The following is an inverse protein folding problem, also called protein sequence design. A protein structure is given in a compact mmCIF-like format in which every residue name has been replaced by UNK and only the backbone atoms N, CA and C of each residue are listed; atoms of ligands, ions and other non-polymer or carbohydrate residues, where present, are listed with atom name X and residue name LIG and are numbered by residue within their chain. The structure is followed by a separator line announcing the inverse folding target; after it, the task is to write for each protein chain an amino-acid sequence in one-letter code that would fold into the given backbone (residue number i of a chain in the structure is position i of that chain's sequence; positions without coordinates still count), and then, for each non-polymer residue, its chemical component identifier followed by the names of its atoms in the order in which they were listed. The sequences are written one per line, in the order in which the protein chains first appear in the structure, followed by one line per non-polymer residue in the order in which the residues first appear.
data_IF_433655523289
#
_entry.id   IF_433655523289
#
_cell.length_a   1.000
_cell.length_b   1.000
_cell.length_c   1.000
_cell.angle_alpha   90.00
_cell.angle_beta   90.00
_cell.angle_gamma   90.00
#
_symmetry.space_group_name_H-M   'P 1'
#
loop_
_entity.id
_entity.type
_entity.pdbx_description
1 polymer ?
#
# COMPACT_ATOMS: atom_id res chain seq x y z
N UNK A 1 1.79 -7.94 -15.70
CA UNK A 1 0.33 -6.63 -16.05
C UNK A 1 -0.39 -6.33 -14.87
N UNK A 2 -0.95 -5.04 -14.85
CA UNK A 2 -1.49 -4.44 -13.85
C UNK A 2 -2.93 -4.20 -14.16
N UNK A 3 -3.82 -4.56 -13.57
CA UNK A 3 -4.98 -4.52 -13.66
C UNK A 3 -5.73 -4.66 -12.48
N UNK A 4 -7.28 -3.95 -12.49
CA UNK A 4 -8.49 -3.95 -11.10
C UNK A 4 -8.70 -4.91 -10.88
N UNK A 5 -8.52 -5.15 -9.41
CA UNK A 5 -8.67 -6.66 -8.96
C UNK A 5 -10.54 -5.77 -8.26
N UNK A 6 -11.13 -6.56 -8.14
CA UNK A 6 -12.89 -6.98 -7.36
C UNK A 6 -12.45 -7.54 -6.27
N UNK A 7 -12.11 -7.07 -5.13
CA UNK A 7 -11.81 -7.43 -3.96
C UNK A 7 -13.10 -7.77 -3.04
N UNK A 8 -14.16 -7.51 -3.29
CA UNK A 8 -15.45 -8.37 -2.92
C UNK A 8 -15.58 -9.84 -3.71
N UNK A 9 -15.07 -10.44 -4.29
CA UNK A 9 -14.78 -11.96 -4.82
C UNK A 9 -13.83 -12.81 -3.59
N UNK A 10 -14.36 -13.73 -3.10
CA UNK A 10 -13.65 -14.57 -2.15
C UNK A 10 -11.92 -14.78 -2.83
N UNK A 11 -12.42 -15.13 -4.03
CA UNK A 11 -10.48 -15.62 -4.36
C UNK A 11 -9.58 -14.53 -4.44
N UNK A 12 -9.89 -13.50 -4.88
CA UNK A 12 -9.62 -12.33 -5.20
C UNK A 12 -9.28 -11.38 -3.87
N UNK A 13 -10.08 -11.55 -2.82
CA UNK A 13 -9.60 -11.38 -1.43
C UNK A 13 -8.61 -12.15 -0.73
N UNK A 14 -8.69 -13.62 -0.96
CA UNK A 14 -7.86 -14.76 -0.30
C UNK A 14 -6.97 -14.29 -0.77
N UNK A 15 -6.34 -13.96 -2.44
CA UNK A 15 -4.98 -13.78 -2.98
C UNK A 15 -4.57 -12.67 -2.73
N UNK A 16 -4.76 -11.41 -1.78
CA UNK A 16 -4.63 -10.03 -1.62
C UNK A 16 -3.94 -10.54 -0.16
N UNK A 17 -4.52 -11.11 0.67
CA UNK A 17 -4.49 -11.90 1.80
C UNK A 17 -3.25 -12.54 1.83
N UNK A 18 -3.02 -13.46 1.12
CA UNK A 18 -1.55 -14.87 0.96
C UNK A 18 -0.58 -13.93 0.63
N UNK A 19 -0.71 -12.52 0.01
CA UNK A 19 0.45 -11.67 -0.20
C UNK A 19 1.07 -10.15 0.69
N UNK A 20 -0.32 -10.12 1.59
CA UNK A 20 -0.54 -8.94 2.53
C UNK A 20 0.70 -9.24 3.81
N UNK A 21 -0.04 -10.17 4.53
CA UNK A 21 0.45 -11.00 5.74
C UNK A 21 1.54 -11.14 5.63
N UNK A 22 2.00 -11.70 4.95
CA UNK A 22 3.43 -12.09 4.61
C UNK A 22 4.34 -11.12 4.73
N UNK A 23 4.12 -9.88 3.82
CA UNK A 23 4.81 -8.60 3.53
C UNK A 23 4.42 -7.77 4.74
N UNK A 24 3.48 -7.83 5.79
CA UNK A 24 3.37 -6.66 6.84
C UNK A 24 4.22 -7.24 7.91
N UNK A 25 4.10 -9.00 8.26
CA UNK A 25 4.97 -9.13 8.46
C UNK A 25 6.32 -8.69 8.98
N UNK A 26 7.31 -8.85 7.38
CA UNK A 26 8.49 -8.13 7.37
C UNK A 26 8.33 -6.32 7.92
N UNK A 27 7.58 -6.22 7.32
CA UNK A 27 7.20 -4.60 8.04
C UNK A 27 7.26 -4.42 9.64
N UNK A 28 6.54 -4.88 10.10
CA UNK A 28 6.99 -5.60 11.22
C UNK A 28 8.19 -5.33 11.72
N UNK A 29 8.57 -6.37 11.19
CA UNK A 29 10.75 -6.27 11.99
C UNK A 29 11.36 -4.82 11.94
N UNK A 30 10.47 -4.38 10.49
CA UNK A 30 11.28 -2.55 10.69
C UNK A 30 10.93 -1.73 11.73
N UNK A 31 9.53 -1.82 12.04
CA UNK A 31 9.17 -0.98 13.18
C UNK A 31 8.68 -1.81 14.58
N UNK A 32 9.47 -2.55 14.52
CA UNK A 32 9.89 -3.87 15.69
C UNK A 32 8.06 -3.78 16.84
N UNK A 33 7.45 -3.83 16.12
CA UNK A 33 6.09 -3.97 16.62
C UNK A 33 5.27 -4.97 15.61
N UNK A 34 4.32 -5.79 16.46
CA UNK A 34 3.92 -6.54 15.84
C UNK A 34 1.87 -5.97 15.77
N UNK A 35 1.72 -4.94 16.11
CA UNK A 35 0.58 -3.96 16.36
C UNK A 35 0.40 -3.10 15.13
N UNK A 36 0.33 -3.96 13.83
CA UNK A 36 -0.11 -3.50 12.62
C UNK A 36 -1.32 -3.96 12.52
N UNK A 37 -2.63 -3.07 12.57
CA UNK A 37 -3.91 -3.42 11.96
C UNK A 37 -3.87 -4.66 11.06
N UNK A 38 -3.42 -4.25 9.46
CA UNK A 38 -3.50 -5.28 8.31
C UNK A 38 -2.85 -6.62 8.54
N UNK A 39 -1.84 -6.84 9.23
CA UNK A 39 -1.63 -7.94 10.13
C UNK A 39 -2.49 -9.34 9.94
N UNK A 40 -3.50 -8.63 10.81
CA UNK A 40 -5.06 -9.57 10.99
C UNK A 40 -6.40 -9.02 10.17
N UNK A 41 -5.83 -8.43 9.04
CA UNK A 41 -7.39 -8.51 8.35
C UNK A 41 -8.05 -9.85 8.05
N UNK A 42 -9.04 -10.11 7.55
CA UNK A 42 -9.22 -11.53 7.39
C UNK A 42 -10.11 -11.19 6.09
N UNK A 43 -10.38 -12.05 5.39
CA UNK A 43 -11.02 -12.30 4.19
C UNK A 43 -12.66 -11.14 3.82
N UNK A 44 -13.67 -11.03 4.68
CA UNK A 44 -14.58 -10.09 5.34
C UNK A 44 -13.58 -8.75 5.06
N UNK A 45 -12.86 -8.18 6.13
CA UNK A 45 -11.99 -7.20 5.92
C UNK A 45 -11.69 -6.39 4.25
N UNK A 46 -11.25 -7.11 3.83
CA UNK A 46 -10.94 -6.84 2.26
C UNK A 46 -12.11 -6.95 1.90
N UNK A 47 -13.05 -7.39 1.55
CA UNK A 47 -14.27 -7.43 0.96
C UNK A 47 -15.02 -6.43 1.47
N UNK A 48 -14.67 -6.03 2.61
CA UNK A 48 -15.65 -5.15 2.80
C UNK A 48 -15.00 -3.25 3.15
N UNK A 49 -13.76 -3.57 2.40
CA UNK A 49 -12.53 -1.92 2.90
C UNK A 49 -12.96 -1.01 2.06
N UNK A 50 -13.86 -1.21 1.00
CA UNK A 50 -14.50 0.03 0.26
C UNK A 50 -13.45 0.82 -0.72
N UNK A 51 -12.05 0.09 -0.50
CA UNK A 51 -10.87 0.38 -1.53
C UNK A 51 -11.23 0.03 -2.74
N UNK A 52 -10.48 0.99 -3.78
CA UNK A 52 -10.08 0.23 -5.46
C UNK A 52 -8.54 -0.58 -5.25
N UNK A 53 -8.56 -1.51 -5.76
CA UNK A 53 -7.68 -2.15 -5.74
C UNK A 53 -7.23 -2.13 -7.48
N UNK A 54 -5.89 -1.95 -7.33
CA UNK A 54 -5.04 -2.74 -8.73
C UNK A 54 -3.78 -3.55 -8.26
N UNK A 55 -4.13 -4.69 -8.95
CA UNK A 55 -3.30 -5.74 -8.69
C UNK A 55 -1.81 -6.03 -9.93
N UNK A 56 -0.53 -6.43 -9.94
CA UNK A 56 0.46 -7.23 -10.24
C UNK A 56 0.39 -7.89 -10.80
N UNK A 57 -0.02 -8.50 -12.07
CA UNK A 57 -0.09 -9.95 -11.79
C UNK A 57 0.67 -10.45 -12.63
N UNK A 58 1.58 -11.45 -13.02
CA UNK A 58 2.84 -11.83 -13.30
C UNK A 58 2.42 -13.44 -13.76
N UNK A 59 2.21 -14.27 -14.55
CA UNK A 59 2.21 -15.37 -14.93
C UNK A 59 0.76 -16.08 -13.87
N UNK A 60 -0.10 -15.65 -14.58
CA UNK A 60 -1.32 -15.96 -13.76
C UNK A 60 -1.33 -15.47 -12.00
N UNK A 61 -0.37 -14.60 -11.36
CA UNK A 61 -0.39 -14.63 -10.07
C UNK A 61 -0.20 -13.56 -9.35
N UNK A 62 -1.05 -13.20 -8.67
CA UNK A 62 -0.97 -11.86 -7.73
C UNK A 62 0.50 -12.11 -7.07
N UNK A 63 1.21 -11.14 -7.41
CA UNK A 63 2.71 -10.89 -7.30
C UNK A 63 2.66 -9.69 -5.98
N UNK A 64 1.59 -8.67 -6.18
CA UNK A 64 1.83 -7.39 -5.68
C UNK A 64 0.24 -6.14 -5.92
N UNK A 65 -0.13 -5.77 -5.22
CA UNK A 65 -1.17 -4.62 -5.54
C UNK A 65 -0.96 -3.53 -4.89
N UNK A 66 -1.58 -2.18 -5.27
CA UNK A 66 -1.76 -1.28 -4.52
C UNK A 66 -3.56 -0.86 -4.44
N UNK A 67 -3.70 -0.09 -3.20
CA UNK A 67 -5.27 -0.15 -3.12
C UNK A 67 -5.46 1.60 -2.37
N UNK A 68 -6.47 2.44 -2.54
CA UNK A 68 -6.72 3.66 -2.33
C UNK A 68 -8.02 4.08 -2.40
N UNK A 69 -8.30 5.26 -1.80
CA UNK A 69 -9.74 5.75 -1.99
C UNK A 69 -9.83 7.03 -2.21
N UNK A 70 -10.48 7.44 -3.05
CA UNK A 70 -10.77 8.99 -3.61
C UNK A 70 -11.67 9.52 -2.82
N UNK A 71 -10.62 10.69 -2.41
CA UNK A 71 -11.12 11.53 -1.21
C UNK A 71 -12.06 12.91 -2.05
N UNK A 72 -11.69 13.14 -2.89
CA UNK A 72 -11.88 13.93 -3.92
C UNK A 72 -11.19 15.00 -4.35
N UNK A 73 -10.42 15.70 -2.71
CA UNK A 73 -9.29 16.60 -2.73
C UNK A 73 -7.82 15.74 -2.65
N UNK A 74 -7.89 15.15 -2.68
CA UNK A 74 -6.30 14.24 -2.73
C UNK A 74 -6.86 12.50 -2.76
N UNK A 75 -5.82 11.37 -3.43
CA UNK A 75 -5.89 10.20 -3.45
C UNK A 75 -5.49 9.46 -2.03
N UNK A 76 -5.70 9.07 -1.08
CA UNK A 76 -5.70 8.11 0.06
C UNK A 76 -5.15 7.20 0.02
N UNK A 77 -3.90 6.66 -0.26
CA UNK A 77 -2.93 5.60 -0.37
C UNK A 77 -3.39 4.60 0.68
N UNK A 78 -3.65 3.43 0.48
CA UNK A 78 -3.58 2.65 2.03
C UNK A 78 -3.00 1.51 1.71
N UNK A 79 -2.50 0.74 0.80
CA UNK A 79 -2.10 -0.27 0.85
C UNK A 79 -1.47 -0.29 -0.53
N UNK A 80 0.37 -0.39 -0.02
CA UNK A 80 1.36 -0.93 -1.50
C UNK A 80 2.13 -2.10 -0.78
N UNK A 81 1.41 -3.08 -1.59
CA UNK A 81 2.05 -4.61 -1.05
C UNK A 81 2.98 -5.11 -2.04
N UNK A 82 3.34 -5.45 -1.53
CA UNK A 82 4.69 -6.65 -3.05
C UNK A 82 4.94 -7.94 -2.37
N UNK A 83 4.94 -9.34 -2.63
CA UNK A 83 5.37 -10.17 -2.21
C UNK A 83 6.56 -10.29 -1.87
N UNK A 84 6.83 -10.91 -0.85
CA UNK A 84 8.72 -10.82 -0.71
C UNK A 84 9.55 -11.94 -1.57
N UNK A 85 8.97 -12.74 -2.26
CA UNK A 85 9.66 -13.23 -3.37
C UNK A 85 9.76 -12.33 -4.26
N UNK A 86 8.99 -11.14 -4.57
CA UNK A 86 9.06 -9.76 -5.89
C UNK A 86 9.41 -8.90 -4.90
N UNK A 87 10.34 -8.89 -3.97
CA UNK A 87 11.16 -7.55 -3.08
C UNK A 87 12.31 -7.13 -4.61
N UNK A 88 12.33 -6.67 -4.66
CA UNK A 88 13.73 -5.45 -5.38
C UNK A 88 13.74 -5.64 -6.98
N UNK A 89 12.61 -5.68 -7.27
CA UNK A 89 12.05 -6.15 -8.73
C UNK A 89 11.23 -5.13 -9.45
N UNK A 90 11.45 -3.80 -8.95
CA UNK A 90 10.54 -2.77 -9.07
C UNK A 90 9.00 -2.88 -9.79
N UNK A 91 8.40 -3.61 -8.86
CA UNK A 91 6.73 -3.91 -8.65
C UNK A 91 6.24 -2.80 -7.57
N UNK A 92 6.58 -2.39 -6.52
CA UNK A 92 6.05 -0.95 -6.03
C UNK A 92 5.95 0.16 -6.85
N UNK A 93 7.20 0.37 -7.53
CA UNK A 93 7.47 1.53 -8.74
C UNK A 93 6.22 1.13 -9.65
N UNK A 94 6.35 0.34 -10.19
CA UNK A 94 5.57 -0.08 -11.47
C UNK A 94 4.03 0.41 -11.08
N UNK A 95 3.64 -0.09 -9.51
CA UNK A 95 1.99 -0.09 -9.07
C UNK A 95 1.58 1.54 -8.93
N UNK A 96 3.04 2.74 -8.01
CA UNK A 96 2.97 3.65 -7.88
C UNK A 96 2.93 4.53 -9.24
N UNK A 97 3.43 4.27 -10.48
CA UNK A 97 3.46 5.20 -11.23
C UNK A 97 2.40 4.74 -12.40
N UNK A 98 1.68 3.33 -12.44
CA UNK A 98 0.50 3.50 -12.87
C UNK A 98 -0.81 3.95 -12.36
N UNK A 99 -1.22 4.57 -10.56
CA UNK A 99 -1.46 5.15 -10.03
C UNK A 99 -1.95 6.20 -10.27
N UNK A 100 -0.60 6.73 -10.48
CA UNK A 100 -0.15 8.09 -11.00
C UNK A 100 -0.82 8.54 -12.47
N UNK A 101 -0.95 7.44 -13.58
CA UNK A 101 -1.23 7.70 -14.67
C UNK A 101 -2.69 7.66 -14.45
N UNK A 102 -3.58 6.75 -13.98
CA UNK A 102 -5.03 6.87 -14.08
C UNK A 102 -5.48 8.04 -13.73
N UNK A 103 -4.70 9.16 -12.57
CA UNK A 103 -5.25 10.72 -12.70
C UNK A 103 -4.42 11.20 -13.13
N UNK A 104 -5.36 12.64 -13.17
CA UNK A 104 -4.71 13.96 -13.79
C UNK A 104 -3.51 14.15 -13.04
N UNK A 105 -2.46 15.03 -13.36
CA UNK A 105 -1.15 15.81 -13.46
C UNK A 105 -1.33 16.33 -11.80
N UNK A 106 -2.42 16.90 -11.77
CA UNK A 106 -2.78 17.92 -10.77
C UNK A 106 -3.53 16.93 -9.37
N UNK A 107 -3.17 15.44 -9.82
CA UNK A 107 -3.55 15.40 -8.60
C UNK A 107 -3.00 14.68 -7.39
N UNK A 108 -4.10 15.26 -6.12
CA UNK A 108 -2.64 15.19 -4.72
C UNK A 108 -2.51 13.54 -4.23
N UNK A 109 -2.05 13.04 -3.53
CA UNK A 109 -1.60 11.90 -3.01
C UNK A 109 -1.46 12.24 -1.54
N UNK A 110 -1.77 11.51 -0.91
CA UNK A 110 -1.21 11.30 0.66
C UNK A 110 -1.07 9.57 1.29
N UNK A 111 0.19 9.18 1.66
CA UNK A 111 0.16 8.28 2.67
C UNK A 111 0.89 8.29 3.84
N UNK A 112 0.36 7.17 4.46
CA UNK A 112 0.85 6.62 5.80
C UNK A 112 1.89 5.80 6.03
N UNK A 113 2.93 5.81 6.57
CA UNK A 113 3.74 4.36 6.51
C UNK A 113 4.58 4.53 7.72
N UNK A 114 5.28 3.32 8.62
CA UNK A 114 5.56 3.68 9.83
C UNK A 114 6.96 4.59 9.60
N UNK A 115 7.46 5.19 10.37
CA UNK A 115 8.54 6.21 10.36
C UNK A 115 9.64 5.16 10.22
N UNK A 116 9.93 4.19 10.82
CA UNK A 116 11.13 3.42 11.04
C UNK A 116 11.08 1.98 9.75
N UNK A 117 10.26 2.63 8.96
CA UNK A 117 10.10 1.69 7.57
C UNK A 117 10.49 2.41 6.51
N UNK A 118 12.01 2.24 6.64
CA UNK A 118 12.90 3.14 5.64
C UNK A 118 12.60 2.46 4.57
N UNK A 119 12.68 1.71 3.71
CA UNK A 119 12.47 1.24 2.24
C UNK A 119 10.86 1.83 1.67
N UNK A 120 9.81 2.06 2.42
CA UNK A 120 8.54 2.63 2.05
C UNK A 120 8.87 4.02 1.68
N UNK A 121 10.08 4.95 2.95
CA UNK A 121 9.90 6.21 3.36
C UNK A 121 10.84 6.65 1.52
N UNK A 122 11.79 5.76 1.73
CA UNK A 122 12.76 5.92 0.16
C UNK A 122 12.09 6.09 -1.06
N UNK A 123 11.20 5.06 -1.01
CA UNK A 123 10.59 4.39 -2.26
C UNK A 123 9.48 5.70 -2.41
N UNK A 124 8.88 6.39 -1.02
CA UNK A 124 7.52 7.93 -1.67
C UNK A 124 8.55 8.50 -1.94
N UNK A 125 9.30 8.70 -1.48
CA UNK A 125 10.54 10.05 -1.21
C UNK A 125 10.94 10.06 -2.76
N UNK A 126 11.72 8.91 -3.30
CA UNK A 126 11.75 9.01 -4.51
C UNK A 126 10.75 9.53 -6.00
N UNK A 127 9.67 9.38 -5.36
CA UNK A 127 8.95 9.87 -6.03
C UNK A 127 7.84 11.01 -5.97
N UNK A 128 8.62 11.91 -5.34
CA UNK A 128 8.12 12.90 -5.07
C UNK A 128 7.26 13.05 -4.11
N UNK A 129 7.07 12.71 -3.03
CA UNK A 129 6.75 12.47 -1.85
C UNK A 129 7.00 13.46 -0.61
N UNK A 130 6.75 14.34 -0.17
CA UNK A 130 7.35 14.65 0.63
C UNK A 130 6.99 14.93 2.46
N UNK A 131 7.60 14.52 3.48
CA UNK A 131 6.91 14.08 4.87
C UNK A 131 5.91 15.74 5.36
N UNK A 132 5.51 15.45 5.68
CA UNK A 132 4.14 16.09 6.13
C UNK A 132 4.82 16.25 7.57
N UNK A 133 4.42 15.60 8.79
CA UNK A 133 3.72 15.33 9.90
C UNK A 133 4.32 13.77 10.73
N UNK A 134 4.72 13.80 11.37
CA UNK A 134 4.56 12.29 12.40
C UNK A 134 3.37 12.15 13.47
N UNK A 135 2.52 11.21 13.22
CA UNK A 135 1.68 11.26 14.08
C UNK A 135 2.04 9.92 15.02
N UNK A 136 2.13 9.96 16.15
CA UNK A 136 1.75 8.99 17.23
C UNK A 136 1.01 8.72 17.51
N UNK A 137 0.74 6.87 17.67
CA UNK A 137 -0.31 6.31 18.14
C UNK A 137 -0.19 6.00 19.54
N UNK A 138 -1.79 5.41 20.08
CA UNK A 138 -1.46 4.96 21.40
C UNK A 138 -0.69 4.09 22.01
N UNK A 139 -0.18 3.16 21.12
CA UNK A 139 1.42 2.03 21.36
C UNK A 139 2.42 2.65 21.23
N UNK A 140 2.74 4.00 20.70
CA UNK A 140 3.82 4.45 21.08
C UNK A 140 4.55 4.10 19.21
N UNK A 141 3.99 3.36 18.48
CA UNK A 141 4.49 3.41 17.04
C UNK A 141 4.44 4.67 16.35
N UNK A 142 4.84 5.21 15.56
CA UNK A 142 4.89 6.38 14.76
C UNK A 142 4.72 6.33 13.37
N UNK A 143 3.74 6.96 12.77
CA UNK A 143 3.79 7.33 11.02
C UNK A 143 4.42 8.20 10.98
N UNK A 144 4.83 8.60 9.80
CA UNK A 144 5.25 9.22 8.91
C UNK A 144 4.12 9.36 7.73
N UNK A 145 3.55 10.83 7.76
CA UNK A 145 2.60 10.73 6.74
C UNK A 145 3.59 12.04 5.56
N UNK A 146 3.14 11.47 4.24
CA UNK A 146 3.70 11.97 3.03
C UNK A 146 2.78 12.53 2.41
N UNK A 147 3.13 13.36 1.23
CA UNK A 147 2.08 14.26 0.52
C UNK A 147 2.71 14.50 -0.76
N UNK A 148 1.85 14.09 -2.07
CA UNK A 148 2.92 14.47 -3.29
C UNK A 148 1.66 15.14 -4.18
N UNK A 149 2.15 16.63 -4.52
CA UNK A 149 1.03 17.51 -4.78
C UNK A 149 1.52 17.60 -6.43
N UNK A 150 2.27 16.96 -7.24
CA UNK A 150 2.61 17.27 -8.41
C UNK A 150 3.67 16.16 -8.99
#
# INVERSE_FOLDING_TARGET
MICKLIPTAFDVASNILAIQIPAYEIEAQYINSTAIPRLYDTVPDIQNCNETFYGYILENKLIGFISFINKGDFIDIHRLVVSPDHFHKGVATSLLLYLFNIFSNDAKYIVQTGKANKPALSLYKKHGFIVVNDIVLPDGIILTQLKKTE
#
